data_IF_795673926074
#
_entry.id   IF_795673926074
#
_cell.length_a   1.000
_cell.length_b   1.000
_cell.length_c   1.000
_cell.angle_alpha   90.00
_cell.angle_beta   90.00
_cell.angle_gamma   90.00
#
_symmetry.space_group_name_H-M   'P 1'
#
loop_
_entity.id
_entity.type
_entity.pdbx_description
1 polymer ?
#
# COMPACT_ATOMS: atom_id res chain seq x y z
N UNK A 1 -14.15 -19.78 -24.68
CA UNK A 1 -15.36 -19.97 -23.07
C UNK A 1 -15.43 -18.12 -22.52
N UNK A 2 -16.60 -17.79 -23.11
CA UNK A 2 -16.45 -16.32 -22.21
C UNK A 2 -16.33 -15.94 -21.09
N UNK A 3 -15.41 -15.83 -20.26
CA UNK A 3 -14.99 -15.20 -19.20
C UNK A 3 -15.89 -14.83 -18.71
N UNK A 4 -16.61 -15.26 -18.03
CA UNK A 4 -17.40 -14.54 -16.74
C UNK A 4 -16.61 -13.72 -15.88
N UNK A 5 -16.64 -12.34 -15.93
CA UNK A 5 -15.19 -11.59 -15.45
C UNK A 5 -15.57 -11.33 -14.09
N UNK A 6 -14.29 -11.60 -13.06
CA UNK A 6 -14.43 -11.60 -11.70
C UNK A 6 -15.47 -10.60 -11.01
N UNK A 7 -16.00 -11.07 -10.21
CA UNK A 7 -16.60 -9.74 -9.32
C UNK A 7 -15.91 -8.77 -8.69
N UNK A 8 -16.27 -7.47 -8.47
CA UNK A 8 -15.35 -6.36 -7.67
C UNK A 8 -16.33 -6.09 -6.57
N UNK A 9 -15.24 -5.32 -5.32
CA UNK A 9 -15.82 -4.57 -4.08
C UNK A 9 -16.64 -3.69 -4.91
N UNK A 10 -18.38 -3.36 -4.51
CA UNK A 10 -18.93 -2.36 -5.37
C UNK A 10 -19.88 -2.62 -5.55
N UNK A 11 -19.64 -3.99 -7.25
CA UNK A 11 -20.38 -4.16 -8.03
C UNK A 11 -21.73 -4.42 -7.55
N UNK A 12 -22.65 -3.20 -8.18
CA UNK A 12 -23.78 -3.17 -8.18
C UNK A 12 -24.91 -4.76 -8.26
N UNK A 13 -26.03 -4.55 -8.32
CA UNK A 13 -26.73 -5.96 -9.02
C UNK A 13 -27.38 -5.15 -10.31
N UNK A 14 -27.03 -6.06 -11.20
CA UNK A 14 -27.57 -6.27 -12.63
C UNK A 14 -28.40 -6.41 -12.85
N UNK A 15 -29.40 -5.84 -13.41
CA UNK A 15 -30.49 -6.27 -14.03
C UNK A 15 -30.73 -7.20 -15.41
N UNK A 16 -29.51 -6.82 -16.15
CA UNK A 16 -29.21 -7.53 -16.92
C UNK A 16 -27.62 -7.33 -17.12
N UNK A 17 -27.14 -8.88 -16.50
CA UNK A 17 -25.55 -9.21 -16.18
C UNK A 17 -24.94 -9.09 -17.31
N UNK A 18 -25.24 -9.01 -19.03
CA UNK A 18 -24.53 -8.56 -20.04
C UNK A 18 -23.76 -7.34 -19.75
N UNK A 19 -24.29 -6.31 -18.55
CA UNK A 19 -23.68 -4.74 -17.78
C UNK A 19 -22.46 -5.07 -17.15
N UNK A 20 -22.10 -6.72 -16.01
CA UNK A 20 -21.73 -6.55 -15.58
C UNK A 20 -19.86 -6.65 -15.74
N UNK A 21 -19.58 -6.93 -17.17
CA UNK A 21 -18.24 -6.94 -17.85
C UNK A 21 -17.75 -5.77 -18.45
N UNK A 22 -18.63 -4.96 -18.64
CA UNK A 22 -18.80 -3.55 -19.11
C UNK A 22 -18.66 -2.87 -17.83
N UNK A 23 -19.25 -2.78 -16.82
CA UNK A 23 -18.83 -2.47 -15.31
C UNK A 23 -17.73 -2.14 -14.86
N UNK A 24 -17.38 -3.66 -14.89
CA UNK A 24 -15.84 -3.76 -14.32
C UNK A 24 -14.63 -3.48 -14.95
N UNK A 25 -14.86 -3.59 -16.17
CA UNK A 25 -14.04 -2.77 -17.73
C UNK A 25 -13.52 -1.00 -17.29
N UNK A 26 -14.56 -1.36 -17.12
CA UNK A 26 -15.47 0.70 -16.57
C UNK A 26 -14.37 1.03 -15.44
N UNK A 27 -14.94 0.66 -14.42
CA UNK A 27 -14.92 0.80 -12.91
C UNK A 27 -12.93 0.48 -12.87
N UNK A 28 -12.42 -0.92 -13.98
CA UNK A 28 -10.99 -0.63 -14.08
C UNK A 28 -9.90 0.28 -14.59
N UNK A 29 -11.05 0.85 -15.29
CA UNK A 29 -10.14 2.16 -16.19
C UNK A 29 -10.25 3.42 -15.31
N UNK A 30 -11.48 3.49 -14.63
CA UNK A 30 -11.43 4.38 -13.64
C UNK A 30 -9.62 4.64 -12.63
N UNK A 31 -9.57 3.01 -12.20
CA UNK A 31 -8.75 2.72 -10.87
C UNK A 31 -7.48 2.93 -11.91
N UNK A 32 -7.13 2.67 -13.37
CA UNK A 32 -5.95 3.15 -13.67
C UNK A 32 -5.82 4.69 -14.05
N UNK A 33 -6.97 5.24 -14.55
CA UNK A 33 -6.63 6.43 -14.48
C UNK A 33 -6.14 7.31 -13.06
N UNK A 34 -7.41 7.08 -12.00
CA UNK A 34 -7.00 7.48 -10.54
C UNK A 34 -5.40 7.31 -10.25
N UNK A 35 -5.11 6.22 -10.20
CA UNK A 35 -3.57 5.84 -10.17
C UNK A 35 -2.58 6.67 -11.20
N UNK A 36 -2.82 6.94 -11.71
CA UNK A 36 -2.14 7.54 -12.96
C UNK A 36 -1.67 9.31 -12.68
N UNK A 37 -2.95 9.52 -12.75
CA UNK A 37 -2.95 10.82 -12.13
C UNK A 37 -2.39 11.66 -10.95
N UNK A 38 -3.11 10.76 -9.71
CA UNK A 38 -1.96 10.44 -8.23
C UNK A 38 -0.30 10.53 -8.68
N UNK A 39 0.25 9.70 -9.15
CA UNK A 39 1.34 8.70 -9.40
C UNK A 39 1.55 10.19 -9.80
N UNK A 40 1.17 10.66 -11.00
CA UNK A 40 2.20 11.83 -11.95
C UNK A 40 2.10 13.23 -11.32
N UNK A 41 0.98 13.30 -10.04
CA UNK A 41 1.09 14.71 -9.25
C UNK A 41 2.25 15.22 -8.65
N UNK A 42 2.78 16.33 -8.29
CA UNK A 42 3.27 16.76 -7.24
C UNK A 42 3.57 16.10 -6.04
N UNK A 43 2.52 15.53 -5.15
CA UNK A 43 2.04 14.46 -4.46
C UNK A 43 2.77 13.18 -4.40
N UNK A 44 2.15 12.85 -5.80
CA UNK A 44 2.80 11.15 -5.70
C UNK A 44 3.97 10.93 -5.40
N UNK A 45 5.01 11.96 -5.58
CA UNK A 45 6.26 11.65 -4.52
C UNK A 45 6.75 10.81 -2.41
N UNK A 46 5.51 11.51 -2.48
CA UNK A 46 5.31 11.58 -1.11
C UNK A 46 3.94 10.41 -0.67
N UNK A 47 3.77 9.36 -1.64
CA UNK A 47 2.94 8.02 -1.73
C UNK A 47 3.48 6.70 -1.74
N UNK A 48 3.13 5.70 -1.28
CA UNK A 48 3.93 4.41 -0.97
C UNK A 48 2.40 4.11 -1.13
N UNK A 49 2.20 3.33 -2.97
CA UNK A 49 0.84 2.42 -2.76
C UNK A 49 1.23 0.66 -2.31
N UNK A 50 0.20 0.15 -1.70
CA UNK A 50 -0.13 -0.86 -0.85
C UNK A 50 -1.09 -1.66 -1.45
N UNK A 51 -1.39 -3.10 -0.66
CA UNK A 51 -2.51 -3.51 -1.06
C UNK A 51 -2.31 -4.68 -2.59
N UNK A 52 -3.85 -4.61 -2.92
CA UNK A 52 -3.64 -5.77 -4.62
C UNK A 52 -3.52 -5.28 -5.32
N UNK A 53 -3.52 -4.04 -5.60
CA UNK A 53 -2.92 -3.03 -7.08
C UNK A 53 -1.66 -3.79 -7.39
N UNK A 54 -0.64 -3.58 -6.72
CA UNK A 54 0.96 -4.15 -6.81
C UNK A 54 0.98 -5.50 -6.85
N UNK A 55 0.45 -6.47 -6.62
CA UNK A 55 0.12 -8.03 -6.57
C UNK A 55 -0.04 -8.04 -7.99
N UNK A 56 -0.77 -7.54 -8.87
CA UNK A 56 -0.54 -7.81 -10.19
C UNK A 56 0.48 -7.66 -11.27
N UNK A 57 1.18 -6.35 -10.62
CA UNK A 57 2.34 -6.25 -11.61
C UNK A 57 3.46 -7.52 -10.99
N UNK A 58 3.64 -8.07 -10.18
CA UNK A 58 4.53 -9.27 -9.56
C UNK A 58 3.72 -10.73 -9.85
N UNK A 59 2.71 -10.70 -9.94
CA UNK A 59 2.25 -12.20 -9.91
C UNK A 59 1.66 -12.43 -11.45
N UNK A 60 1.24 -11.11 -11.91
CA UNK A 60 0.22 -11.53 -12.77
C UNK A 60 -1.03 -11.82 -12.87
N UNK A 61 -1.67 -13.08 -14.13
CA UNK A 61 -2.95 -13.16 -14.15
C UNK A 61 -3.18 -14.37 -13.09
N UNK A 62 -2.45 -14.50 -12.34
CA UNK A 62 -3.04 -15.37 -10.65
C UNK A 62 -3.36 -13.98 -10.03
N UNK A 63 -3.11 -13.17 -9.78
CA UNK A 63 -3.86 -11.89 -8.96
C UNK A 63 -5.24 -11.94 -8.70
N UNK A 64 -5.65 -11.75 -7.79
CA UNK A 64 -7.53 -11.20 -7.87
C UNK A 64 -7.62 -9.48 -8.53
N UNK A 65 -8.38 -9.07 -8.73
CA UNK A 65 -9.05 -7.73 -9.49
C UNK A 65 -8.36 -7.14 -8.01
N UNK A 66 -8.01 -6.35 -8.09
CA UNK A 66 -7.76 -5.05 -7.18
C UNK A 66 -9.19 -4.62 -6.71
N UNK A 67 -9.05 -4.20 -5.14
CA UNK A 67 -10.54 -3.43 -4.99
C UNK A 67 -10.09 -1.91 -5.06
N UNK A 68 -9.44 -1.48 -3.88
CA UNK A 68 -9.44 -0.22 -3.46
C UNK A 68 -8.04 0.42 -4.16
N UNK A 69 -7.67 1.59 -4.12
CA UNK A 69 -6.47 1.99 -4.00
C UNK A 69 -6.10 2.11 -2.64
N UNK A 70 -4.62 1.51 -2.19
CA UNK A 70 -4.26 1.90 -0.69
C UNK A 70 -2.94 2.14 -0.68
N UNK A 71 -3.12 3.61 0.10
CA UNK A 71 -1.40 4.27 0.11
C UNK A 71 -1.14 4.38 1.30
N UNK A 72 0.04 4.71 1.27
CA UNK A 72 1.11 4.93 2.95
C UNK A 72 1.22 6.47 2.49
N UNK A 73 0.50 7.66 3.22
CA UNK A 73 1.70 8.86 3.15
C UNK A 73 2.57 9.28 4.20
N UNK A 74 3.73 9.24 3.49
CA UNK A 74 4.67 9.39 4.03
C UNK A 74 4.60 10.74 4.47
N UNK A 75 5.26 10.74 5.87
CA UNK A 75 5.71 12.22 6.39
C UNK A 75 6.69 12.51 5.76
N UNK A 76 6.10 14.48 5.65
CA UNK A 76 7.49 14.93 5.26
C UNK A 76 8.77 14.88 6.20
N UNK A 77 9.46 13.87 5.45
CA UNK A 77 10.73 13.51 6.20
C UNK A 77 11.48 14.71 5.47
N UNK A 78 13.05 14.69 6.43
CA UNK A 78 14.29 15.81 6.20
C UNK A 78 14.48 15.72 4.26
N UNK A 79 14.56 14.47 3.88
CA UNK A 79 14.69 14.44 2.48
C UNK A 79 13.47 15.49 1.43
N UNK A 80 12.63 15.51 2.36
CA UNK A 80 11.65 16.81 1.20
C UNK A 80 11.65 18.12 1.79
N UNK A 81 12.24 17.99 2.75
CA UNK A 81 12.88 19.89 3.29
C UNK A 81 14.31 19.67 2.48
N UNK A 82 15.13 19.65 2.16
CA UNK A 82 16.77 19.66 1.99
C UNK A 82 16.21 19.79 0.45
N UNK A 83 15.37 19.11 -0.69
CA UNK A 83 14.95 19.76 -2.00
C UNK A 83 14.24 21.38 -2.11
N UNK A 84 13.87 21.85 -1.02
CA UNK A 84 12.67 22.59 -1.05
C UNK A 84 12.89 23.29 0.02
N UNK A 85 13.67 24.10 0.83
CA UNK A 85 14.34 24.76 1.71
C UNK A 85 15.51 25.42 1.09
N UNK A 86 15.49 26.83 1.80
CA UNK A 86 16.52 27.75 2.00
C UNK A 86 17.81 27.03 2.54
N UNK A 87 19.30 27.38 2.46
CA UNK A 87 20.33 26.86 2.45
C UNK A 87 20.18 26.74 4.22
N UNK A 88 19.33 26.77 5.54
CA UNK A 88 19.62 26.62 6.87
C UNK A 88 17.92 25.61 6.91
N UNK A 89 18.12 24.29 6.36
CA UNK A 89 16.57 23.79 6.73
C UNK A 89 17.01 23.21 8.04
N UNK A 90 15.64 23.01 8.66
CA UNK A 90 15.01 22.49 9.95
C UNK A 90 14.74 21.31 10.08
N UNK A 91 14.82 20.69 10.81
CA UNK A 91 14.78 19.45 11.17
C UNK A 91 13.90 18.60 12.69
N UNK A 92 12.70 18.30 12.24
CA UNK A 92 12.08 17.95 13.51
C UNK A 92 12.51 16.31 14.15
N UNK A 93 12.25 17.03 15.56
CA UNK A 93 12.78 15.87 16.00
C UNK A 93 13.99 14.98 15.85
N UNK A 94 14.31 13.78 16.49
CA UNK A 94 15.53 12.91 16.50
C UNK A 94 15.77 11.96 15.25
N UNK A 95 14.57 11.70 14.88
CA UNK A 95 14.24 10.55 13.89
C UNK A 95 14.45 11.05 12.44
N UNK A 96 14.38 12.02 12.49
CA UNK A 96 14.61 13.07 10.79
C UNK A 96 15.79 13.21 10.67
N UNK A 97 16.48 12.83 9.38
CA UNK A 97 17.93 12.96 9.23
C UNK A 97 18.45 14.65 8.79
N UNK A 98 19.31 14.98 10.14
CA UNK A 98 19.49 15.70 10.04
C UNK A 98 20.44 16.57 8.54
N UNK A 99 20.43 17.99 7.98
CA UNK A 99 21.16 18.46 7.42
C UNK A 99 21.88 19.93 7.43
N UNK A 100 23.21 20.58 7.25
CA UNK A 100 23.86 20.82 7.22
C UNK A 100 23.87 22.07 5.75
N UNK A 101 24.02 22.95 5.93
CA UNK A 101 24.42 24.38 4.71
C UNK A 101 25.38 22.91 3.67
N UNK A 102 26.53 22.95 4.14
CA UNK A 102 27.56 21.76 3.19
C UNK A 102 26.47 21.01 2.71
N UNK A 103 25.56 20.89 3.59
CA UNK A 103 24.71 19.28 2.56
C UNK A 103 23.80 19.68 1.33
N UNK A 104 23.31 21.02 1.62
CA UNK A 104 22.64 22.29 1.06
C UNK A 104 22.36 22.07 -0.26
N UNK A 105 23.81 22.28 -0.27
CA UNK A 105 25.15 22.20 -1.89
C UNK A 105 25.12 21.58 -2.68
N UNK A 106 24.89 20.47 -1.92
CA UNK A 106 25.29 19.08 -2.64
C UNK A 106 26.41 18.09 -1.87
N UNK A 107 26.98 18.34 -1.15
CA UNK A 107 27.82 17.73 -0.44
C UNK A 107 27.02 16.91 0.54
N UNK A 108 26.64 15.89 0.41
CA UNK A 108 26.18 14.38 0.43
C UNK A 108 25.84 14.55 2.16
N UNK A 109 24.64 14.60 2.50
CA UNK A 109 25.24 13.96 3.97
C UNK A 109 23.92 13.25 4.61
N UNK A 110 23.18 12.46 3.75
CA UNK A 110 22.35 11.52 4.24
C UNK A 110 22.83 10.41 5.58
N UNK A 111 24.13 10.43 5.40
CA UNK A 111 24.70 9.60 6.10
C UNK A 111 25.12 10.26 7.40
N UNK A 112 24.76 11.14 7.44
CA UNK A 112 25.72 11.78 9.07
C UNK A 112 24.77 11.56 10.37
N UNK A 113 23.20 10.51 9.90
CA UNK A 113 22.31 10.11 11.15
C UNK A 113 21.64 9.20 10.54
N UNK A 114 22.26 8.11 10.57
CA UNK A 114 21.93 6.89 9.91
C UNK A 114 20.85 6.34 10.54
N UNK A 115 19.90 5.93 10.17
CA UNK A 115 18.51 4.84 11.15
C UNK A 115 19.75 3.78 12.28
N UNK A 116 20.88 3.58 11.84
CA UNK A 116 21.44 2.76 12.67
C UNK A 116 21.62 3.50 14.27
N UNK A 117 22.20 4.75 14.10
CA UNK A 117 22.59 5.33 15.46
C UNK A 117 21.04 6.51 16.07
N UNK A 118 20.22 6.38 15.49
CA UNK A 118 18.84 6.20 15.91
C UNK A 118 18.41 4.79 16.80
N UNK A 119 18.49 3.97 16.25
CA UNK A 119 18.39 2.56 16.40
C UNK A 119 19.63 2.21 18.10
N UNK A 120 20.52 2.40 17.39
CA UNK A 120 21.57 1.74 18.41
C UNK A 120 21.39 2.33 20.03
N UNK A 121 20.77 3.96 19.59
CA UNK A 121 20.42 4.76 21.12
C UNK A 121 18.94 4.96 21.33
N UNK A 122 17.95 3.85 20.86
CA UNK A 122 16.56 3.67 21.13
C UNK A 122 16.01 5.29 21.00
N UNK A 123 16.83 6.21 20.27
CA UNK A 123 16.13 7.58 20.37
C UNK A 123 16.90 8.57 21.41
N UNK A 124 17.07 8.46 22.01
CA UNK A 124 17.77 8.40 23.21
C UNK A 124 18.70 9.63 22.83
N UNK A 125 19.58 9.70 22.04
CA UNK A 125 20.95 10.34 21.53
C UNK A 125 20.71 11.84 21.26
N UNK A 126 21.61 12.52 22.04
CA UNK A 126 20.99 13.94 21.93
C UNK A 126 21.72 14.33 20.81
N UNK A 127 21.01 14.70 19.88
CA UNK A 127 21.53 15.16 18.83
C UNK A 127 21.62 17.12 18.35
N UNK A 128 23.16 17.08 18.87
CA UNK A 128 23.28 18.80 18.30
C UNK A 128 22.94 18.98 17.16
N UNK A 129 21.94 20.17 17.03
CA UNK A 129 22.16 20.96 15.66
C UNK A 129 23.25 21.14 15.42
N UNK A 130 23.77 21.34 14.08
CA UNK A 130 24.85 21.92 13.58
C UNK A 130 24.67 23.71 13.52
N UNK A 131 25.89 24.59 13.31
CA UNK A 131 25.85 25.81 13.50
C UNK A 131 25.15 26.34 12.33
N UNK A 132 23.95 27.28 12.68
CA UNK A 132 22.90 27.69 11.71
C UNK A 132 21.70 26.84 11.29
N UNK A 133 21.58 25.68 11.96
CA UNK A 133 20.73 24.84 11.97
C UNK A 133 19.81 24.90 13.43
N UNK A 134 18.21 24.51 13.28
CA UNK A 134 17.80 24.77 15.02
C UNK A 134 16.44 23.34 14.47
N UNK A 135 16.54 22.77 15.80
CA UNK A 135 15.60 21.30 15.56
C UNK A 135 14.19 22.83 15.80
N UNK A 136 12.84 22.05 14.96
CA UNK A 136 11.94 22.65 15.38
C UNK A 136 11.02 21.46 15.83
N UNK A 137 9.62 22.18 16.67
CA UNK A 137 8.81 20.71 17.17
C UNK A 137 7.84 20.33 15.86
N UNK A 138 7.32 19.05 15.82
CA UNK A 138 7.18 18.60 15.40
C UNK A 138 5.93 19.31 14.76
N UNK A 139 4.97 19.95 16.18
CA UNK A 139 3.40 21.08 16.35
C UNK A 139 4.06 21.77 15.51
N UNK A 140 4.97 22.60 15.28
CA UNK A 140 5.42 23.70 14.49
C UNK A 140 5.41 23.38 13.19
N UNK A 141 5.36 21.88 12.39
CA UNK A 141 5.33 21.44 11.16
C UNK A 141 3.90 21.81 10.64
N UNK A 142 3.37 22.51 9.37
CA UNK A 142 2.23 22.89 9.15
C UNK A 142 1.63 21.29 8.83
N UNK A 143 0.52 20.53 9.05
CA UNK A 143 0.35 19.37 8.23
C UNK A 143 0.45 19.55 7.11
N UNK A 144 0.26 18.15 6.62
CA UNK A 144 0.45 18.00 5.19
C UNK A 144 -0.83 18.16 4.57
N UNK A 145 -0.97 18.33 3.17
CA UNK A 145 -2.51 18.67 2.70
C UNK A 145 -3.20 17.66 2.75
N UNK A 146 -4.55 17.99 3.09
CA UNK A 146 -5.48 17.03 3.46
C UNK A 146 -5.85 15.71 1.75
N UNK A 147 -5.76 14.62 2.07
CA UNK A 147 -5.83 13.86 0.74
C UNK A 147 -6.92 14.22 0.08
N UNK A 148 -8.19 14.12 0.09
CA UNK A 148 -9.04 14.56 -0.36
C UNK A 148 -8.77 16.04 -1.51
N UNK A 149 -8.16 16.72 -0.82
CA UNK A 149 -7.64 18.31 -1.59
C UNK A 149 -6.66 18.14 -2.52
N UNK A 150 -5.61 16.72 -2.27
CA UNK A 150 -4.50 16.55 -3.45
C UNK A 150 -5.06 15.52 -4.51
N UNK A 151 -6.16 14.84 -3.86
CA UNK A 151 -6.51 13.99 -5.16
C UNK A 151 -8.01 14.88 -6.16
N UNK A 152 -8.26 15.99 -5.46
CA UNK A 152 -9.59 16.94 -6.48
C UNK A 152 -9.07 17.75 -7.18
N UNK A 153 -7.60 18.02 -6.69
CA UNK A 153 -6.37 19.28 -7.58
C UNK A 153 -6.31 18.16 -8.32
N UNK A 154 -5.34 17.00 -8.53
CA UNK A 154 -4.83 16.21 -9.55
C UNK A 154 -6.09 15.62 -10.49
N UNK A 155 -7.27 15.74 -10.53
CA UNK A 155 -8.09 15.55 -11.12
C UNK A 155 -8.62 16.31 -11.81
N UNK A 156 -8.57 17.70 -11.39
CA UNK A 156 -8.68 19.14 -12.35
C UNK A 156 -7.43 19.34 -13.31
N UNK A 157 -6.16 18.88 -12.58
CA UNK A 157 -5.27 19.85 -13.16
C UNK A 157 -5.04 18.29 -14.63
N UNK A 158 -5.29 17.15 -14.09
CA UNK A 158 -5.37 16.13 -15.51
C UNK A 158 -6.02 15.78 -16.32
N UNK A 159 -5.51 14.91 -17.38
CA UNK A 159 -6.52 14.66 -18.50
C UNK A 159 -7.83 14.13 -17.96
N UNK A 160 -8.87 14.50 -19.00
CA UNK A 160 -10.77 13.55 -18.08
C UNK A 160 -10.35 11.90 -18.97
N UNK A 161 -10.27 11.38 -17.79
CA UNK A 161 -10.43 9.54 -17.81
C UNK A 161 -10.99 8.99 -19.49
N UNK A 162 -10.59 8.21 -20.11
CA UNK A 162 -10.87 7.59 -21.29
C UNK A 162 -12.11 6.91 -21.14
N UNK A 163 -12.52 6.92 -22.46
CA UNK A 163 -13.90 5.63 -22.58
C UNK A 163 -14.99 6.47 -22.40
N UNK A 164 -15.26 7.82 -22.17
CA UNK A 164 -16.68 8.12 -21.89
C UNK A 164 -17.24 7.70 -20.27
N UNK A 165 -15.90 7.62 -19.46
CA UNK A 165 -16.04 7.69 -18.05
C UNK A 165 -15.92 9.33 -17.99
N UNK A 166 -16.85 9.67 -16.99
CA UNK A 166 -16.88 10.84 -16.48
C UNK A 166 -16.68 10.67 -14.91
N UNK A 167 -16.00 11.57 -14.27
CA UNK A 167 -15.53 12.13 -12.67
C UNK A 167 -15.68 13.44 -12.49
N UNK A 168 -16.55 13.79 -11.65
CA UNK A 168 -16.33 14.97 -10.98
C UNK A 168 -16.08 15.35 -10.16
N UNK A 169 -14.63 16.01 -9.72
CA UNK A 169 -13.74 16.31 -8.93
C UNK A 169 -14.61 17.25 -7.90
N UNK A 170 -15.66 17.70 -7.95
CA UNK A 170 -16.01 18.21 -7.08
C UNK A 170 -17.31 17.32 -6.26
N UNK A 171 -17.57 15.83 -6.71
CA UNK A 171 -17.88 15.18 -5.87
C UNK A 171 -17.34 14.27 -5.18
N UNK A 172 -15.69 14.35 -5.18
CA UNK A 172 -14.91 13.91 -4.24
C UNK A 172 -15.31 13.69 -3.05
N UNK A 173 -15.24 12.69 -2.15
CA UNK A 173 -15.81 12.87 -0.59
C UNK A 173 -14.45 12.14 0.12
N UNK A 174 -14.32 12.71 1.49
CA UNK A 174 -13.14 12.08 2.83
C UNK A 174 -14.12 11.54 3.65
N UNK A 175 -14.04 10.83 4.40
CA UNK A 175 -14.19 9.93 5.53
C UNK A 175 -12.68 10.57 6.74
N UNK A 176 -12.85 11.17 6.94
CA UNK A 176 -11.43 11.12 7.96
C UNK A 176 -11.43 10.50 9.23
N UNK A 177 -12.25 10.22 9.56
CA UNK A 177 -12.71 8.82 10.81
C UNK A 177 -12.25 7.20 10.88
N UNK A 178 -11.90 7.42 9.54
CA UNK A 178 -11.21 5.99 9.17
C UNK A 178 -9.96 5.78 9.51
N UNK A 179 -10.15 4.24 10.08
CA UNK A 179 -8.86 3.93 11.02
C UNK A 179 -8.81 2.19 10.39
N UNK A 180 -7.72 1.96 9.96
CA UNK A 180 -7.19 0.77 9.69
C UNK A 180 -7.69 -0.19 10.75
N UNK A 181 -8.61 -1.28 11.12
CA UNK A 181 -9.03 -2.38 11.90
C UNK A 181 -7.80 -2.37 13.16
N UNK A 182 -6.32 -2.31 12.59
CA UNK A 182 -5.05 -3.15 12.69
C UNK A 182 -4.34 -2.31 13.83
N UNK A 183 -4.17 -1.26 13.33
CA UNK A 183 -2.93 0.02 13.55
C UNK A 183 -3.46 1.04 14.48
N UNK A 184 -4.66 1.04 14.64
CA UNK A 184 -5.24 2.22 15.62
C UNK A 184 -4.48 3.66 14.98
N UNK A 185 -3.70 3.54 13.80
CA UNK A 185 -3.34 4.56 12.63
C UNK A 185 -4.69 5.38 11.60
N UNK A 186 -4.52 6.60 12.38
CA UNK A 186 -5.55 7.25 11.30
C UNK A 186 -5.39 7.05 10.29
N UNK A 187 -6.30 7.72 9.84
CA UNK A 187 -6.24 7.32 8.00
C UNK A 187 -7.48 8.25 7.40
N UNK A 188 -7.20 8.24 5.98
CA UNK A 188 -8.27 9.16 5.36
C UNK A 188 -8.82 8.30 4.41
N UNK A 189 -10.43 8.30 4.29
CA UNK A 189 -10.86 7.01 2.90
C UNK A 189 -11.45 8.37 1.88
N UNK A 190 -11.20 8.46 0.74
CA UNK A 190 -11.16 9.43 -0.31
C UNK A 190 -12.36 7.93 -1.21
N UNK A 191 -13.43 9.12 -1.66
CA UNK A 191 -14.51 7.91 -2.66
C UNK A 191 -14.85 9.14 -3.55
N UNK A 192 -14.21 8.74 -4.50
CA UNK A 192 -14.70 8.92 -6.21
C UNK A 192 -15.85 8.26 -6.84
N UNK A 193 -16.45 9.40 -7.01
CA UNK A 193 -17.68 8.30 -7.50
C UNK A 193 -17.75 8.96 -8.73
N UNK A 194 -18.58 7.71 -10.12
CA UNK A 194 -17.72 7.84 -11.48
C UNK A 194 -19.25 7.42 -12.11
N UNK A 195 -18.72 8.00 -13.05
CA UNK A 195 -20.49 7.45 -14.19
C UNK A 195 -20.02 7.18 -15.82
N UNK A 196 -20.33 5.97 -16.51
CA UNK A 196 -20.32 6.09 -17.80
C UNK A 196 -21.31 5.37 -18.51
N UNK A 197 -21.49 5.64 -19.75
CA UNK A 197 -22.81 5.93 -20.48
C UNK A 197 -23.06 4.17 -20.67
N UNK A 198 -24.77 4.18 -20.21
CA UNK A 198 -25.35 3.22 -20.02
C UNK A 198 -25.23 2.16 -19.26
N UNK A 199 -24.31 2.50 -17.98
CA UNK A 199 -23.67 1.87 -16.75
C UNK A 199 -24.37 2.07 -15.54
N UNK A 200 -24.22 1.28 -14.73
CA UNK A 200 -24.79 2.08 -13.10
C UNK A 200 -23.37 2.85 -12.87
N UNK A 201 -23.85 3.88 -12.08
CA UNK A 201 -22.84 4.85 -11.33
C UNK A 201 -21.98 3.75 -10.34
N UNK A 202 -20.96 4.12 -10.49
CA UNK A 202 -19.92 3.23 -9.31
C UNK A 202 -19.02 4.67 -8.56
N UNK A 203 -18.68 3.90 -7.09
CA UNK A 203 -17.33 4.54 -6.41
C UNK A 203 -15.96 4.01 -6.60
N UNK A 204 -15.54 4.63 -6.46
CA UNK A 204 -13.84 4.02 -6.59
C UNK A 204 -13.36 4.62 -4.76
N UNK A 205 -13.05 3.77 -4.10
CA UNK A 205 -12.07 4.25 -3.01
C UNK A 205 -10.89 4.38 -2.87
N UNK A 206 -9.99 4.75 -2.41
CA UNK A 206 -8.72 5.56 -1.44
C UNK A 206 -8.48 5.51 -0.54
N UNK A 207 -7.80 4.75 0.06
CA UNK A 207 -7.47 4.87 1.53
C UNK A 207 -6.03 5.22 1.30
N UNK A 208 -6.07 6.20 2.87
CA UNK A 208 -4.40 6.73 2.64
C UNK A 208 -4.42 6.55 4.23
N UNK A 209 -3.56 5.54 4.45
CA UNK A 209 -2.96 5.89 5.98
C UNK A 209 -1.82 6.17 6.19
N UNK A 210 -1.80 7.30 7.76
CA UNK A 210 -1.15 8.15 7.68
C UNK A 210 -0.53 7.56 9.12
N UNK A 211 0.84 7.99 9.00
CA UNK A 211 1.94 7.92 10.84
C UNK A 211 2.32 6.09 10.09
N UNK A 212 2.41 5.69 9.24
CA UNK A 212 2.39 4.12 8.88
C UNK A 212 3.91 4.02 8.74
N UNK A 213 4.55 3.42 9.59
CA UNK A 213 6.30 2.90 9.39
C UNK A 213 6.46 2.02 8.26
N UNK A 214 7.41 2.39 7.43
CA UNK A 214 7.75 1.92 6.95
C UNK A 214 9.36 0.35 7.07
N UNK A 215 8.88 -0.28 7.49
CA UNK A 215 10.13 -1.08 7.92
C UNK A 215 10.88 -1.75 6.64
N UNK A 216 10.73 -1.55 5.49
CA UNK A 216 11.67 -1.95 4.14
C UNK A 216 11.53 -0.48 3.13
N UNK A 217 12.58 -0.43 2.45
CA UNK A 217 12.79 0.34 1.73
C UNK A 217 11.37 -0.22 0.18
N UNK A 218 10.65 0.94 -0.12
CA UNK A 218 9.63 1.29 -0.87
C UNK A 218 10.52 0.96 -2.39
N UNK A 219 9.47 0.16 -3.42
CA UNK A 219 10.39 -0.23 -4.70
C UNK A 219 9.37 0.30 -5.63
N UNK A 220 10.02 0.87 -7.08
CA UNK A 220 9.52 1.18 -8.01
C UNK A 220 8.45 -0.20 -8.84
N UNK A 221 7.69 0.26 -8.96
CA UNK A 221 6.09 -1.36 -9.53
C UNK A 221 5.89 -0.70 -10.73
N UNK A 222 6.12 -1.02 -11.74
CA UNK A 222 5.08 -1.08 -13.28
C UNK A 222 3.63 -1.15 -13.32
N UNK A 223 3.04 -0.73 -12.29
CA UNK A 223 1.22 -0.86 -12.02
C UNK A 223 0.91 -1.33 -13.78
N UNK A 224 0.66 -2.67 -13.91
CA UNK A 224 -0.70 -3.07 -15.47
C UNK A 224 -1.51 -2.39 -15.21
N UNK A 225 -2.24 -1.89 -16.93
CA UNK A 225 -3.21 -1.26 -17.22
C UNK A 225 -3.99 -2.25 -17.74
N UNK A 226 -5.51 -2.07 -17.55
CA UNK A 226 -6.74 -3.19 -17.44
C UNK A 226 -6.66 -3.00 -19.38
N UNK A 227 -6.18 -1.79 -19.87
CA UNK A 227 -6.50 -1.85 -21.60
C UNK A 227 -5.36 -2.11 -22.06
N UNK A 228 -4.08 -2.50 -21.33
CA UNK A 228 -3.04 -2.72 -21.68
C UNK A 228 -2.00 -2.17 -22.42
N UNK A 229 -2.56 -0.74 -22.48
CA UNK A 229 -1.65 0.80 -22.63
C UNK A 229 -0.34 0.65 -21.66
N UNK A 230 0.71 1.33 -21.81
CA UNK A 230 2.08 1.69 -21.14
C UNK A 230 1.59 1.94 -19.25
N UNK A 231 2.43 0.52 -18.84
CA UNK A 231 2.12 0.28 -16.99
C UNK A 231 2.72 2.32 -16.51
N UNK A 232 1.56 1.89 -15.50
CA UNK A 232 1.83 3.22 -14.35
C UNK A 232 2.83 2.97 -13.76
N UNK A 233 4.17 3.92 -13.12
CA UNK A 233 5.35 3.26 -12.51
C UNK A 233 4.86 4.36 -11.07
N UNK A 234 5.26 3.22 -10.35
CA UNK A 234 4.56 4.24 -8.74
C UNK A 234 5.61 3.33 -7.71
N UNK A 235 5.90 4.17 -6.70
CA UNK A 235 6.61 3.34 -5.42
C UNK A 235 5.81 2.59 -5.01
N UNK A 236 5.95 1.07 -4.31
CA UNK A 236 5.00 0.41 -3.60
C UNK A 236 5.54 -0.13 -2.31
N UNK A 237 5.07 -0.54 -1.76
CA UNK A 237 5.50 -1.71 -0.65
C UNK A 237 6.51 -2.62 -1.56
N UNK A 238 7.44 -2.99 -1.09
CA UNK A 238 8.00 -4.05 -1.66
C UNK A 238 7.31 -5.48 -1.67
N UNK A 239 7.53 -6.31 -2.22
CA UNK A 239 7.01 -7.89 -2.07
C UNK A 239 6.65 -8.48 -1.04
N UNK A 240 8.25 -8.52 -0.68
CA UNK A 240 8.62 -8.85 1.37
C UNK A 240 7.54 -8.53 2.43
N UNK A 241 7.51 -6.97 2.25
CA UNK A 241 6.72 -5.81 3.30
C UNK A 241 5.51 -6.33 2.88
N UNK A 242 4.91 -6.39 1.85
CA UNK A 242 3.61 -7.11 1.57
C UNK A 242 3.02 -8.08 2.22
N UNK A 243 4.29 -9.25 1.68
CA UNK A 243 3.94 -10.51 2.42
C UNK A 243 3.95 -10.27 4.11
N UNK A 244 4.72 -9.80 4.73
CA UNK A 244 4.75 -9.64 5.84
C UNK A 244 3.04 -9.01 6.37
N UNK A 245 3.20 -7.88 6.04
CA UNK A 245 1.70 -7.13 6.43
C UNK A 245 0.48 -8.33 5.95
N UNK A 246 0.38 -9.30 5.41
CA UNK A 246 -0.70 -10.39 5.14
C UNK A 246 -0.76 -11.37 6.12
N UNK A 247 0.87 -11.86 6.20
CA UNK A 247 0.81 -12.62 7.50
C UNK A 247 0.00 -11.41 9.02
N UNK A 248 0.73 -10.77 9.35
CA UNK A 248 0.06 -9.92 10.33
C UNK A 248 -1.44 -9.65 10.72
N UNK A 249 -1.93 -9.42 9.60
CA UNK A 249 -3.22 -9.65 9.14
C UNK A 249 -4.30 -10.55 9.51
N UNK A 250 -3.38 -11.50 8.87
CA UNK A 250 -3.88 -13.30 8.97
C UNK A 250 -3.99 -13.62 10.18
N UNK A 251 -2.69 -13.13 11.03
CA UNK A 251 -3.03 -13.28 12.83
C UNK A 251 -3.87 -12.63 13.60
N UNK A 252 -4.17 -11.55 13.21
CA UNK A 252 -4.54 -10.51 13.81
C UNK A 252 -6.40 -10.58 13.74
N UNK A 253 -6.73 -11.65 12.79
CA UNK A 253 -8.27 -11.78 11.67
C UNK A 253 -8.63 -12.88 13.28
N UNK A 254 -7.67 -13.93 13.16
CA UNK A 254 -7.50 -15.56 13.83
C UNK A 254 -7.43 -14.95 15.58
N UNK A 255 -7.26 -14.02 15.98
CA UNK A 255 -7.06 -13.63 17.12
C UNK A 255 -8.16 -12.96 17.77
N UNK A 256 -8.90 -11.98 16.43
CA UNK A 256 -10.01 -11.05 17.03
C UNK A 256 -11.16 -11.97 16.54
N UNK A 257 -11.43 -12.71 15.63
CA UNK A 257 -12.55 -13.21 15.19
C UNK A 257 -12.16 -14.94 14.76
N UNK A 258 -11.07 -15.60 15.47
CA UNK A 258 -11.08 -17.03 15.21
C UNK A 258 -10.85 -17.91 14.04
N UNK A 259 -11.01 -16.67 13.32
CA UNK A 259 -10.64 -16.87 11.62
C UNK A 259 -10.34 -15.94 11.40
N UNK A 260 -9.14 -16.80 9.81
CA UNK A 260 -8.33 -15.56 9.10
C UNK A 260 -8.76 -15.48 7.65
N UNK A 261 -8.85 -14.32 7.01
CA UNK A 261 -9.34 -14.06 6.18
C UNK A 261 -8.89 -15.00 5.00
N UNK A 262 -9.64 -15.00 3.86
CA UNK A 262 -9.10 -16.63 2.56
C UNK A 262 -8.56 -15.32 1.81
N UNK A 263 -8.84 -13.59 1.22
CA UNK A 263 -7.89 -13.19 0.55
C UNK A 263 -6.85 -13.04 0.28
N UNK A 264 -6.18 -12.89 2.29
CA UNK A 264 -5.03 -11.92 2.04
C UNK A 264 -4.76 -13.64 2.47
N UNK A 265 -5.36 -15.06 2.82
CA UNK A 265 -4.21 -16.12 2.88
C UNK A 265 -4.06 -16.66 1.39
N UNK A 266 -4.89 -16.25 0.01
CA UNK A 266 -4.70 -16.27 -1.27
C UNK A 266 -3.06 -15.45 -1.87
N UNK A 267 -3.47 -13.83 -1.46
CA UNK A 267 -2.79 -12.81 -1.71
C UNK A 267 -1.33 -13.10 -1.11
N UNK A 268 -1.39 -13.85 0.18
CA UNK A 268 0.20 -14.45 0.90
C UNK A 268 1.02 -15.35 -0.21
N UNK A 269 0.19 -16.58 -0.11
CA UNK A 269 0.56 -17.55 -0.78
C UNK A 269 1.06 -16.98 -2.38
N UNK A 270 0.35 -16.67 -2.78
CA UNK A 270 1.33 -15.72 -4.63
C UNK A 270 2.25 -14.89 -3.74
N UNK A 271 2.11 -13.92 -2.98
CA UNK A 271 3.91 -13.62 -2.75
C UNK A 271 4.48 -14.21 -2.13
N UNK A 272 4.62 -15.05 -0.98
CA UNK A 272 5.49 -15.98 -0.83
C UNK A 272 6.04 -17.10 -1.67
N UNK A 273 5.48 -16.99 -2.92
CA UNK A 273 5.62 -18.40 -4.07
C UNK A 273 6.26 -17.54 -5.05
N UNK A 274 6.43 -16.21 -4.90
CA UNK A 274 7.00 -14.94 -6.00
C UNK A 274 8.29 -14.96 -5.97
N UNK A 275 9.51 -15.59 -6.84
CA UNK A 275 10.84 -15.57 -6.55
C UNK A 275 11.58 -14.17 -5.89
N UNK A 276 10.99 -12.94 -6.59
CA UNK A 276 11.68 -12.03 -6.14
C UNK A 276 11.48 -11.52 -4.41
N UNK A 277 10.45 -12.08 -3.72
CA UNK A 277 9.89 -11.93 -3.00
C UNK A 277 11.59 -12.23 -1.66
N UNK A 278 11.52 -11.15 -0.75
CA UNK A 278 12.36 -10.85 -0.14
C UNK A 278 11.76 -10.69 1.32
N UNK A 279 11.70 -12.04 2.38
CA UNK A 279 11.57 -11.72 3.80
C UNK A 279 12.57 -11.94 4.68
N UNK A 280 13.63 -10.75 5.15
CA UNK A 280 14.17 -11.41 6.06
C UNK A 280 13.29 -11.26 7.59
N UNK A 281 14.24 -12.01 8.49
CA UNK A 281 14.06 -12.37 10.11
C UNK A 281 13.17 -11.11 10.75
N UNK A 282 14.01 -10.43 10.27
CA UNK A 282 13.93 -9.01 11.33
C UNK A 282 13.02 -8.15 10.80
N UNK A 283 12.54 -8.05 9.12
CA UNK A 283 11.65 -7.28 8.62
C UNK A 283 9.91 -8.64 9.20
N UNK A 284 10.36 -9.21 9.10
CA UNK A 284 8.94 -10.45 9.78
C UNK A 284 8.45 -10.16 10.65
N UNK A 285 9.66 -10.10 12.17
CA UNK A 285 9.86 -9.61 13.49
C UNK A 285 9.23 -8.40 13.52
N UNK A 286 9.87 -7.53 13.01
CA UNK A 286 9.60 -6.10 13.39
C UNK A 286 7.66 -5.95 12.80
N UNK A 287 7.11 -6.34 11.60
CA UNK A 287 5.84 -6.13 11.29
C UNK A 287 4.78 -6.94 12.00
N UNK A 288 5.44 -8.06 12.75
CA UNK A 288 4.20 -9.28 13.31
C UNK A 288 4.26 -8.09 14.42
N UNK A 289 5.40 -7.91 15.15
CA UNK A 289 5.41 -7.37 16.43
C UNK A 289 4.80 -8.22 17.60
N UNK A 290 3.65 -7.82 18.83
CA UNK A 290 3.91 -9.09 19.65
C UNK A 290 3.23 -10.40 18.97
N UNK A 291 2.80 -10.91 17.58
CA UNK A 291 2.76 -12.02 17.07
C UNK A 291 3.65 -12.64 16.18
N UNK A 292 4.88 -11.89 16.53
CA UNK A 292 6.21 -12.46 15.89
C UNK A 292 6.93 -14.17 17.10
N UNK A 293 6.47 -13.71 18.09
CA UNK A 293 6.91 -15.12 18.80
C UNK A 293 6.20 -16.22 19.08
N UNK A 294 7.22 -17.34 18.30
CA UNK A 294 6.60 -19.03 18.05
C UNK A 294 5.65 -19.06 16.48
N UNK A 295 6.38 -17.18 15.82
CA UNK A 295 5.65 -17.62 14.58
C UNK A 295 6.14 -18.41 13.47
N UNK A 296 5.79 -19.38 12.89
CA UNK A 296 6.21 -19.92 11.50
C UNK A 296 5.56 -20.81 10.86
N UNK A 297 6.19 -21.63 10.39
CA UNK A 297 5.32 -22.37 8.97
C UNK A 297 3.97 -23.12 9.60
N UNK A 298 4.14 -23.71 10.96
CA UNK A 298 3.29 -24.48 12.11
C UNK A 298 2.23 -23.39 12.11
N UNK A 299 2.16 -22.31 12.02
CA UNK A 299 1.58 -21.58 12.97
C UNK A 299 0.21 -21.25 11.71
N UNK A 300 1.20 -21.18 10.17
CA UNK A 300 -0.08 -21.10 8.97
C UNK A 300 -0.38 -22.33 8.70
N UNK A 301 -0.17 -23.61 9.18
CA UNK A 301 -0.91 -24.75 8.87
C UNK A 301 -2.21 -25.01 9.75
N UNK A 302 -2.30 -23.94 10.97
CA UNK A 302 -3.63 -23.98 11.77
C UNK A 302 -4.19 -23.23 11.97
N UNK A 303 -4.20 -22.34 11.02
CA UNK A 303 -5.31 -21.12 11.03
C UNK A 303 -6.52 -21.95 10.17
N UNK A 304 -7.58 -21.11 11.05
CA UNK A 304 -8.97 -21.31 10.29
C UNK A 304 -9.33 -20.56 9.63
N UNK A 305 -10.02 -20.35 7.79
CA UNK A 305 -9.81 -19.50 7.18
C UNK A 305 -11.25 -19.86 6.62
N UNK A 306 -12.04 -18.76 6.62
CA UNK A 306 -13.41 -18.86 5.83
C UNK A 306 -13.67 -18.96 4.61
N UNK A 307 -13.23 -19.87 4.22
CA UNK A 307 -13.05 -20.43 2.49
C UNK A 307 -14.55 -20.04 1.45
N UNK A 308 -15.80 -20.15 2.27
CA UNK A 308 -16.65 -20.11 1.17
C UNK A 308 -16.90 -18.79 0.41
N UNK A 309 -17.18 -17.75 1.60
CA UNK A 309 -17.41 -16.92 0.48
C UNK A 309 -16.22 -16.30 -0.31
N UNK A 310 -15.42 -16.79 -0.10
CA UNK A 310 -14.17 -16.61 -1.01
C UNK A 310 -14.20 -16.89 -2.27
N UNK A 311 -14.65 -18.48 -1.96
CA UNK A 311 -14.24 -19.57 -3.02
C UNK A 311 -15.97 -18.69 -3.97
N UNK A 312 -16.52 -18.69 -3.20
CA UNK A 312 -17.81 -18.31 -4.24
C UNK A 312 -17.71 -16.72 -5.32
N UNK A 313 -16.66 -15.97 -4.60
CA UNK A 313 -16.57 -14.65 -5.20
C UNK A 313 -15.28 -15.57 -6.23
N UNK A 314 -14.47 -16.06 -6.19
CA UNK A 314 -13.39 -16.36 -7.14
C UNK A 314 -13.23 -18.05 -7.81
N UNK A 315 -14.48 -18.29 -8.34
CA UNK A 315 -14.62 -19.71 -8.42
C UNK A 315 -13.03 -20.20 -9.45
N UNK A 316 -12.48 -19.55 -9.91
CA UNK A 316 -11.03 -19.46 -10.55
C UNK A 316 -10.09 -19.96 -9.55
N UNK A 317 -9.95 -19.74 -8.42
CA UNK A 317 -8.80 -20.19 -7.58
C UNK A 317 -9.13 -21.66 -6.97
N UNK A 318 -8.01 -22.18 -7.83
CA UNK A 318 -8.00 -23.21 -7.71
C UNK A 318 -7.62 -24.15 -6.54
N UNK A 319 -8.36 -25.07 -5.59
CA UNK A 319 -7.94 -26.00 -4.31
C UNK A 319 -9.03 -24.99 -3.53
N UNK A 320 -8.73 -25.64 -1.85
CA UNK A 320 -8.77 -25.23 -1.07
C UNK A 320 -8.19 -24.51 0.24
N UNK A 321 -9.10 -23.99 0.96
CA UNK A 321 -7.77 -23.43 2.11
C UNK A 321 -6.70 -24.38 2.78
N UNK A 322 -7.15 -25.36 2.97
CA UNK A 322 -6.35 -26.77 3.82
C UNK A 322 -4.91 -26.40 2.57
N UNK A 323 -5.12 -26.64 1.05
CA UNK A 323 -4.32 -26.89 0.19
C UNK A 323 -3.14 -25.15 0.04
N UNK A 324 -3.71 -24.08 0.43
CA UNK A 324 -3.51 -23.07 0.05
C UNK A 324 -2.94 -23.08 1.51
N UNK A 325 -2.66 -22.92 2.82
CA UNK A 325 -2.30 -22.57 3.96
C UNK A 325 -1.11 -23.62 4.13
N UNK A 326 -1.02 -25.03 3.79
CA UNK A 326 -0.03 -26.09 3.07
C UNK A 326 1.10 -25.39 1.81
N UNK A 327 0.92 -24.84 1.03
CA UNK A 327 1.48 -24.54 -0.42
C UNK A 327 2.01 -23.00 0.95
N UNK A 328 1.41 -22.07 1.50
CA UNK A 328 1.80 -21.04 2.46
C UNK A 328 3.38 -21.50 3.26
N UNK A 329 2.75 -22.44 3.95
CA UNK A 329 3.62 -22.75 4.77
C UNK A 329 4.80 -23.43 3.86
N UNK A 330 5.04 -23.80 3.13
CA UNK A 330 5.81 -23.73 2.33
C UNK A 330 6.64 -23.79 2.04
N UNK A 331 6.19 -22.35 1.11
CA UNK A 331 7.01 -21.06 0.55
C UNK A 331 7.74 -20.26 2.07
N UNK A 332 7.26 -20.27 3.07
CA UNK A 332 7.85 -19.72 4.11
C UNK A 332 8.25 -20.30 4.29
N UNK A 333 8.76 -21.61 4.56
CA UNK A 333 9.76 -22.19 5.14
C UNK A 333 10.62 -22.12 4.17
N UNK A 334 10.70 -22.33 2.82
CA UNK A 334 12.08 -22.36 2.35
C UNK A 334 12.69 -21.12 2.04
N UNK A 335 11.36 -19.39 2.19
CA UNK A 335 11.90 -17.74 1.94
C UNK A 335 13.13 -17.56 3.39
N UNK A 336 12.22 -18.21 4.44
CA UNK A 336 13.01 -18.35 5.97
C UNK A 336 14.51 -18.64 6.03
N UNK A 337 14.81 -19.82 5.42
CA UNK A 337 15.98 -20.75 5.25
C UNK A 337 16.57 -19.92 4.28
N UNK A 338 16.17 -19.08 3.01
CA UNK A 338 16.69 -18.59 1.97
C UNK A 338 17.20 -17.14 2.81
N UNK A 339 16.66 -16.41 3.86
CA UNK A 339 17.43 -15.30 4.55
C UNK A 339 18.42 -15.64 5.60
N UNK A 340 18.22 -16.82 6.16
CA UNK A 340 18.97 -17.08 7.17
C UNK A 340 20.25 -17.49 7.23
N UNK A 341 20.34 -17.70 5.08
CA UNK A 341 21.81 -18.25 4.68
C UNK A 341 22.49 -17.01 4.16
N UNK A 342 22.24 -15.58 4.19
CA UNK A 342 22.93 -14.55 3.83
C UNK A 342 22.81 -14.03 5.22
#
# INVERSE_FOLDING_TARGET
MSGAGRPVPGEPAFSDPSLAPRWRAARRSVQDHLLRVVAESPWGDGLILRGSLPLQAWVGAAAREPGDLDWIVLEPSADHFVDRLDPCPYVAGMDVVQQWPEAADGAAAPDLWTDDECLATGGARPALAPEGLRWIDSDALEPGPAPQAEVTAALKAGPPPPGGIRIDPSAVTADGVWMYRAYETPGVRVVVPWQADGLPPGELRMDFAQNEALPDAPVWTACPRGDGGPPTPVRTASPGLSLAWKLLWLAEDRQAEGRATAKDLYDAVLLAEHPPTWLPPRLLRTVLGPHASGFGPETVRNWRVDWSAFHAAHPWVDGDADGLRQRLATALAALLERTAAR
#
